data_IF_942365785070
#
_entry.id   IF_942365785070
#
_cell.length_a   1.000
_cell.length_b   1.000
_cell.length_c   1.000
_cell.angle_alpha   90.00
_cell.angle_beta   90.00
_cell.angle_gamma   90.00
#
_symmetry.space_group_name_H-M   'P 1'
#
loop_
_entity.id
_entity.type
_entity.pdbx_description
1 polymer ?
#
# COMPACT_ATOMS: atom_id res chain seq x y z
N UNK A 1 -23.83 60.90 26.32
CA UNK A 1 -24.06 59.47 25.23
C UNK A 1 -22.12 58.87 25.18
N UNK A 2 -21.72 59.95 24.63
CA UNK A 2 -19.91 59.79 23.95
C UNK A 2 -19.13 58.70 24.79
N UNK A 3 -19.60 59.47 26.23
CA UNK A 3 -18.63 58.35 27.40
C UNK A 3 -18.98 56.86 27.11
N UNK A 4 -20.56 56.82 26.99
CA UNK A 4 -20.89 55.56 27.36
C UNK A 4 -20.52 54.33 26.10
N UNK A 5 -20.23 55.13 24.87
CA UNK A 5 -19.94 54.38 23.43
C UNK A 5 -17.87 54.09 23.32
N UNK A 6 -17.25 54.98 24.64
CA UNK A 6 -15.84 55.24 24.66
C UNK A 6 -15.24 53.90 25.14
N UNK A 7 -16.84 53.70 26.35
CA UNK A 7 -16.58 52.26 26.97
C UNK A 7 -16.60 50.88 26.93
N UNK A 8 -17.74 51.10 25.85
CA UNK A 8 -17.88 49.52 25.24
C UNK A 8 -16.71 49.45 24.29
N UNK A 9 -16.22 50.54 22.72
CA UNK A 9 -15.26 50.20 22.69
C UNK A 9 -13.89 49.91 23.38
N UNK A 10 -13.59 50.22 24.09
CA UNK A 10 -12.42 49.69 25.39
C UNK A 10 -12.91 48.24 25.72
N UNK A 11 -13.69 48.01 25.94
CA UNK A 11 -13.95 46.62 26.56
C UNK A 11 -14.15 45.64 24.98
N UNK A 12 -14.50 45.79 24.00
CA UNK A 12 -14.43 45.14 23.11
C UNK A 12 -12.93 44.83 22.74
N UNK A 13 -12.34 45.53 22.88
CA UNK A 13 -10.71 45.72 22.44
C UNK A 13 -10.24 44.47 23.19
N UNK A 14 -10.45 45.00 24.61
CA UNK A 14 -9.47 43.96 25.39
C UNK A 14 -10.15 42.53 25.54
N UNK A 15 -11.45 42.60 25.15
CA UNK A 15 -11.83 40.88 24.54
C UNK A 15 -11.23 40.50 23.28
N UNK A 16 -10.86 41.13 22.32
CA UNK A 16 -10.00 40.98 21.14
C UNK A 16 -8.74 40.29 21.14
N UNK A 17 -8.07 41.36 22.64
CA UNK A 17 -6.95 41.01 22.95
C UNK A 17 -6.43 39.51 23.95
N UNK A 18 -8.02 39.32 24.35
CA UNK A 18 -7.40 37.89 25.60
C UNK A 18 -7.89 36.70 24.82
N UNK A 19 -8.22 36.78 23.27
CA UNK A 19 -8.53 35.14 22.81
C UNK A 19 -6.64 34.75 23.19
N UNK A 20 -7.08 33.31 23.88
CA UNK A 20 -6.04 32.37 23.58
C UNK A 20 -5.82 32.11 22.60
N UNK A 21 -4.24 32.37 21.97
CA UNK A 21 -4.02 31.56 20.40
C UNK A 21 -4.06 30.29 21.12
N UNK A 22 -5.05 29.41 20.07
CA UNK A 22 -4.98 28.31 20.50
C UNK A 22 -3.25 27.76 19.68
N UNK A 23 -2.32 27.89 19.94
CA UNK A 23 -0.99 27.38 19.33
C UNK A 23 -1.45 25.71 19.08
N UNK A 24 -1.99 25.91 17.84
CA UNK A 24 -1.62 24.64 17.24
C UNK A 24 -0.33 23.69 17.79
N UNK A 25 -0.17 23.09 18.60
CA UNK A 25 0.35 21.40 19.00
C UNK A 25 1.46 21.15 17.46
N UNK A 26 1.95 21.52 16.85
CA UNK A 26 2.99 21.08 16.08
C UNK A 26 3.74 19.72 17.12
N UNK A 27 3.15 18.92 17.05
CA UNK A 27 3.92 17.52 17.20
C UNK A 27 5.59 18.09 16.77
N UNK A 28 6.14 18.76 17.01
CA UNK A 28 7.45 18.69 16.36
C UNK A 28 7.77 17.09 17.11
N UNK A 29 8.15 16.57 15.72
CA UNK A 29 8.64 15.28 15.87
C UNK A 29 10.04 15.84 15.57
N UNK A 30 10.71 16.04 16.86
CA UNK A 30 12.01 16.27 17.48
C UNK A 30 12.82 14.90 17.02
N UNK A 31 13.14 15.00 15.78
CA UNK A 31 14.31 14.73 15.29
C UNK A 31 15.63 15.18 15.86
N UNK A 32 15.39 14.87 17.21
CA UNK A 32 16.46 14.94 17.95
C UNK A 32 17.45 13.71 17.49
N UNK A 33 19.05 14.19 16.41
CA UNK A 33 20.14 13.44 16.44
C UNK A 33 20.21 12.49 17.53
N UNK A 34 19.76 11.56 17.66
CA UNK A 34 19.77 11.13 19.15
C UNK A 34 21.12 10.01 19.10
N UNK A 35 22.00 9.87 19.85
CA UNK A 35 23.55 8.90 20.05
C UNK A 35 22.45 7.55 20.02
N UNK A 36 23.52 7.19 19.70
CA UNK A 36 23.83 5.44 19.81
C UNK A 36 22.78 4.62 20.49
N UNK A 37 22.20 5.20 21.35
CA UNK A 37 21.16 4.73 22.38
C UNK A 37 19.30 4.83 21.75
N UNK A 38 19.00 5.51 21.15
CA UNK A 38 17.83 5.46 20.55
C UNK A 38 16.83 5.19 19.42
N UNK A 39 18.26 4.59 18.61
CA UNK A 39 17.82 3.98 17.66
C UNK A 39 16.99 2.21 18.03
N UNK A 40 17.46 1.76 19.07
CA UNK A 40 17.16 0.25 19.59
C UNK A 40 15.40 -0.01 19.98
N UNK A 41 14.93 1.71 19.72
CA UNK A 41 13.85 1.58 19.98
C UNK A 41 12.41 1.79 18.92
N UNK A 42 13.39 2.30 17.52
CA UNK A 42 13.00 3.18 16.77
C UNK A 42 11.73 1.82 16.13
N UNK A 43 10.64 2.26 15.55
CA UNK A 43 10.12 1.13 14.71
C UNK A 43 9.17 1.97 13.62
N UNK A 44 9.14 1.76 12.33
CA UNK A 44 8.81 2.19 11.75
C UNK A 44 7.03 2.23 12.04
N UNK A 45 6.33 3.25 12.83
CA UNK A 45 5.40 2.86 12.92
C UNK A 45 3.97 3.49 11.88
N UNK A 46 4.41 4.68 10.72
CA UNK A 46 4.13 5.11 9.94
C UNK A 46 3.21 4.17 8.72
N UNK A 47 4.64 3.45 8.11
CA UNK A 47 4.45 2.55 6.70
C UNK A 47 3.78 1.24 7.04
N UNK A 48 4.59 0.37 8.35
CA UNK A 48 4.65 -1.02 8.43
C UNK A 48 3.50 -1.24 9.61
N UNK A 49 2.88 -2.53 9.24
CA UNK A 49 1.70 -2.71 10.31
C UNK A 49 2.40 -3.68 11.53
N UNK A 50 3.96 -4.43 11.10
CA UNK A 50 4.37 -5.00 11.77
C UNK A 50 5.53 -3.83 12.71
N UNK A 51 5.74 -4.84 13.97
CA UNK A 51 6.25 -3.97 14.96
C UNK A 51 8.01 -4.82 15.12
N UNK A 52 8.49 -4.43 13.86
CA UNK A 52 10.10 -4.89 13.90
C UNK A 52 10.79 -3.53 14.25
N UNK A 53 11.60 -3.40 15.72
CA UNK A 53 12.92 -2.56 15.59
C UNK A 53 13.62 -2.56 14.32
N UNK A 54 14.22 -1.53 14.27
CA UNK A 54 15.76 -1.17 13.45
C UNK A 54 16.67 -2.00 14.07
N UNK A 55 16.99 -1.71 14.80
CA UNK A 55 17.99 -3.03 15.59
C UNK A 55 18.05 -4.16 15.66
N UNK A 56 17.08 -4.86 15.27
CA UNK A 56 16.26 -6.37 14.91
C UNK A 56 16.42 -6.61 13.85
N UNK A 57 16.31 -5.73 12.80
CA UNK A 57 16.55 -5.78 11.46
C UNK A 57 18.07 -6.41 11.03
N UNK A 58 18.33 -8.03 10.87
CA UNK A 58 19.45 -7.95 10.14
C UNK A 58 19.78 -8.20 8.57
N UNK A 59 18.80 -8.43 8.17
CA UNK A 59 18.77 -8.38 6.38
C UNK A 59 17.68 -7.33 6.37
N UNK A 60 17.34 -6.91 5.12
CA UNK A 60 16.47 -6.34 4.69
C UNK A 60 16.07 -6.32 3.29
N UNK A 61 15.34 -6.92 2.46
CA UNK A 61 15.28 -6.59 1.11
C UNK A 61 13.79 -6.06 0.54
N UNK A 62 13.84 -4.90 -0.13
CA UNK A 62 12.65 -4.27 -0.68
C UNK A 62 11.84 -5.60 -2.25
N UNK A 63 10.67 -5.82 -1.88
CA UNK A 63 9.98 -6.40 -3.23
C UNK A 63 8.99 -6.14 -3.52
N UNK A 64 8.71 -6.07 -4.66
CA UNK A 64 7.72 -5.15 -5.61
C UNK A 64 7.03 -6.68 -5.78
N UNK A 65 6.08 -6.96 -5.79
CA UNK A 65 5.22 -8.15 -6.30
C UNK A 65 3.89 -7.62 -6.99
N UNK A 66 3.40 -8.22 -7.81
CA UNK A 66 2.24 -8.43 -8.75
C UNK A 66 1.03 -9.94 -8.34
N UNK A 67 0.03 -9.34 -8.26
CA UNK A 67 -1.50 -9.69 -8.64
C UNK A 67 -2.03 -9.78 -9.53
N UNK A 68 -1.86 -10.84 -10.37
CA UNK A 68 -3.07 -10.60 -11.53
C UNK A 68 -4.51 -11.58 -10.18
N UNK A 69 -5.56 -10.83 -10.48
CA UNK A 69 -6.41 -11.16 -9.96
C UNK A 69 -7.41 -12.15 -11.04
N UNK A 70 -6.58 -12.16 -12.11
CA UNK A 70 -7.99 -13.33 -13.53
C UNK A 70 -7.13 -14.68 -12.98
N UNK A 71 -6.12 -15.17 -12.36
CA UNK A 71 -5.43 -16.39 -11.73
C UNK A 71 -6.76 -16.99 -10.78
N UNK A 72 -6.35 -18.34 -11.39
CA UNK A 72 -7.65 -19.27 -10.75
C UNK A 72 -7.55 -19.07 -8.94
N UNK A 73 -6.03 -18.70 -8.59
CA UNK A 73 -5.53 -18.60 -6.91
C UNK A 73 -6.58 -17.53 -6.40
N UNK A 74 -6.24 -16.46 -7.12
CA UNK A 74 -6.61 -15.08 -7.08
C UNK A 74 -8.07 -14.44 -6.89
N UNK A 75 -8.66 -15.59 -7.33
CA UNK A 75 -10.30 -15.08 -8.06
C UNK A 75 -11.12 -14.89 -7.27
N UNK A 76 -11.05 -15.70 -5.47
CA UNK A 76 -11.42 -15.19 -4.44
C UNK A 76 -10.97 -13.32 -4.19
N UNK A 77 -10.03 -12.65 -4.46
CA UNK A 77 -9.69 -11.21 -4.39
C UNK A 77 -10.82 -10.81 -5.68
N UNK A 78 -10.85 -11.11 -6.80
CA UNK A 78 -11.22 -10.46 -8.14
C UNK A 78 -12.95 -10.23 -7.87
N UNK A 79 -13.35 -11.02 -7.32
CA UNK A 79 -14.66 -11.48 -7.29
C UNK A 79 -15.64 -11.35 -8.38
N UNK A 80 -16.69 -11.60 -8.73
CA UNK A 80 -17.99 -11.43 -9.76
C UNK A 80 -17.27 -9.97 -10.70
N UNK A 81 -16.41 -9.29 -10.64
CA UNK A 81 -16.27 -7.70 -11.35
C UNK A 81 -17.74 -6.89 -11.53
N UNK A 82 -18.39 -7.33 -10.68
CA UNK A 82 -19.99 -6.57 -10.58
C UNK A 82 -19.36 -5.24 -9.82
N UNK A 83 -20.01 -3.76 -10.01
CA UNK A 83 -20.05 -3.09 -8.60
C UNK A 83 -20.72 -3.24 -7.65
N UNK A 84 -21.77 -4.27 -7.35
CA UNK A 84 -21.99 -5.08 -6.20
C UNK A 84 -21.03 -6.08 -5.49
N UNK A 85 -19.88 -6.47 -6.32
CA UNK A 85 -19.36 -7.97 -5.66
C UNK A 85 -17.98 -7.63 -4.71
N UNK A 86 -18.01 -8.27 -3.83
CA UNK A 86 -17.12 -8.48 -2.84
C UNK A 86 -15.65 -8.44 -3.66
N UNK A 87 -15.29 -8.30 -4.57
CA UNK A 87 -13.86 -7.83 -5.21
C UNK A 87 -13.19 -6.84 -4.35
N UNK A 88 -11.95 -7.21 -4.42
CA UNK A 88 -11.03 -6.46 -3.73
C UNK A 88 -10.68 -5.18 -4.30
N UNK A 89 -10.78 -4.73 -5.41
CA UNK A 89 -11.10 -3.44 -5.67
C UNK A 89 -12.04 -2.59 -5.85
N UNK A 90 -13.40 -3.35 -5.69
CA UNK A 90 -14.37 -2.50 -5.30
C UNK A 90 -14.63 -2.24 -4.14
N UNK A 91 -14.39 -3.40 -2.95
CA UNK A 91 -14.00 -3.08 -1.69
C UNK A 91 -12.95 -1.60 -1.34
N UNK A 92 -12.07 -1.32 -1.96
CA UNK A 92 -11.14 0.00 -1.91
C UNK A 92 -11.95 1.06 -2.17
N UNK A 93 -12.36 0.88 -3.92
CA UNK A 93 -12.92 1.91 -4.40
C UNK A 93 -14.76 2.48 -3.25
N UNK A 94 -15.03 1.70 -2.72
CA UNK A 94 -16.05 2.23 -1.91
C UNK A 94 -15.29 2.57 -0.33
N UNK A 95 -14.36 1.96 -0.26
CA UNK A 95 -13.54 3.03 1.00
C UNK A 95 -12.84 4.20 0.94
N UNK A 96 -12.58 4.43 -0.31
CA UNK A 96 -12.06 5.66 -0.73
C UNK A 96 -13.43 6.88 -0.81
N UNK A 97 -14.41 6.38 -1.60
CA UNK A 97 -15.28 7.28 -2.43
C UNK A 97 -16.45 7.31 -1.66
N UNK A 98 -17.10 6.38 -1.06
CA UNK A 98 -18.29 5.88 -0.49
C UNK A 98 -17.61 6.54 1.09
N UNK A 99 -17.30 5.83 1.71
CA UNK A 99 -17.14 6.09 2.95
C UNK A 99 -15.34 6.88 3.06
N UNK A 100 -14.84 7.62 2.55
CA UNK A 100 -13.63 8.36 2.81
C UNK A 100 -13.01 8.20 3.68
N UNK A 101 -12.63 6.54 4.04
CA UNK A 101 -12.07 6.08 4.79
C UNK A 101 -10.59 5.49 4.37
N UNK A 102 -10.17 5.74 3.58
CA UNK A 102 -8.69 5.48 2.81
C UNK A 102 -8.50 6.83 2.71
N UNK A 103 -6.83 6.93 2.29
CA UNK A 103 -6.54 7.71 1.81
C UNK A 103 -5.35 7.46 0.65
N UNK A 104 -5.64 8.11 -0.14
CA UNK A 104 -5.53 7.41 -1.46
C UNK A 104 -3.67 8.59 -1.79
N UNK A 105 -2.76 8.19 -2.59
CA UNK A 105 -1.34 9.57 -3.12
C UNK A 105 -1.28 8.86 -4.44
N UNK A 106 -0.50 9.76 -4.69
CA UNK A 106 -0.07 9.87 -6.52
C UNK A 106 1.31 8.99 -6.41
N UNK A 107 2.28 8.83 -5.39
CA UNK A 107 3.10 8.82 -5.71
C UNK A 107 3.86 8.11 -4.49
N UNK A 108 4.97 7.15 -4.64
CA UNK A 108 5.41 5.74 -3.66
C UNK A 108 5.49 6.34 -2.41
N UNK A 109 5.98 7.23 -2.36
CA UNK A 109 6.42 8.27 -1.19
C UNK A 109 5.53 8.73 -0.19
N UNK A 110 4.23 8.71 -1.08
CA UNK A 110 2.94 9.44 0.49
C UNK A 110 3.11 10.78 0.15
N UNK A 111 3.76 11.41 -0.47
CA UNK A 111 4.29 12.98 -0.61
C UNK A 111 2.90 13.57 -1.33
N UNK A 112 2.12 12.98 -2.25
CA UNK A 112 1.39 13.78 -2.86
C UNK A 112 -0.63 12.88 -2.76
N UNK A 113 -0.94 13.71 -2.11
CA UNK A 113 -2.46 13.23 -1.16
C UNK A 113 -2.84 13.48 -3.00
N UNK A 114 -3.57 12.40 -3.24
CA UNK A 114 -5.29 12.47 -4.33
C UNK A 114 -6.39 13.32 -3.53
N UNK A 115 -6.69 13.71 -4.41
CA UNK A 115 -8.27 14.39 -4.44
C UNK A 115 -9.31 13.22 -4.68
N UNK A 116 -10.17 12.88 -4.51
CA UNK A 116 -11.36 11.87 -4.52
C UNK A 116 -12.22 12.09 -5.67
N UNK A 117 -11.84 13.25 -6.04
CA UNK A 117 -11.97 13.63 -7.64
C UNK A 117 -10.99 13.16 -8.86
N UNK A 118 -9.89 13.26 -8.41
CA UNK A 118 -8.70 13.06 -9.30
C UNK A 118 -8.85 11.38 -8.96
N UNK A 119 -8.99 10.71 -7.81
CA UNK A 119 -8.74 9.24 -7.63
C UNK A 119 -9.98 8.73 -8.45
N UNK A 120 -11.02 9.09 -8.46
CA UNK A 120 -12.24 9.12 -9.21
C UNK A 120 -12.24 9.06 -11.11
N UNK A 121 -11.38 9.94 -11.32
CA UNK A 121 -10.86 10.09 -13.18
C UNK A 121 -10.05 9.10 -13.26
N UNK A 122 -8.89 8.49 -12.23
CA UNK A 122 -7.72 7.75 -12.80
C UNK A 122 -8.35 6.35 -12.48
N UNK A 123 -9.60 6.18 -12.04
CA UNK A 123 -10.42 5.07 -11.65
C UNK A 123 -10.90 4.30 -12.84
N UNK A 124 -12.07 5.45 -13.37
CA UNK A 124 -12.76 4.96 -14.43
C UNK A 124 -12.31 5.64 -15.81
N UNK A 125 -11.46 6.73 -15.80
CA UNK A 125 -10.63 6.94 -17.85
C UNK A 125 -9.50 6.29 -17.74
N UNK A 126 -9.90 5.95 -19.20
CA UNK A 126 -8.21 5.25 -19.44
C UNK A 126 -7.65 7.10 -20.10
N UNK A 127 -6.51 6.64 -21.03
CA UNK A 127 -5.35 7.76 -21.71
C UNK A 127 -6.62 8.35 -22.59
N UNK A 128 -7.12 7.92 -23.22
CA UNK A 128 -7.78 8.27 -24.28
C UNK A 128 -8.87 8.86 -23.83
N UNK A 129 -9.50 8.92 -22.78
CA UNK A 129 -10.52 9.49 -21.68
C UNK A 129 -12.16 8.52 -21.84
N UNK A 130 -12.12 7.31 -22.57
CA UNK A 130 -13.25 6.46 -22.03
C UNK A 130 -13.04 5.87 -21.28
N UNK A 131 -14.69 5.74 -20.65
CA UNK A 131 -14.82 5.06 -19.61
C UNK A 131 -14.47 3.28 -19.17
N UNK A 132 -14.02 3.07 -18.70
CA UNK A 132 -13.66 0.95 -18.37
C UNK A 132 -14.79 0.58 -17.40
N UNK A 133 -14.29 -0.32 -17.02
CA UNK A 133 -15.18 -1.25 -16.28
C UNK A 133 -14.09 -1.83 -15.20
N UNK A 134 -14.74 -1.99 -13.92
CA UNK A 134 -13.65 -2.60 -12.84
C UNK A 134 -13.18 -4.07 -13.27
N UNK A 135 -14.15 -4.82 -13.81
CA UNK A 135 -13.52 -6.04 -14.38
C UNK A 135 -12.22 -5.77 -15.20
N UNK A 136 -12.07 -4.56 -15.74
CA UNK A 136 -10.64 -4.45 -16.65
C UNK A 136 -9.89 -3.50 -15.92
N UNK A 137 -10.19 -3.81 -14.73
CA UNK A 137 -8.57 -3.67 -13.54
C UNK A 137 -8.93 -4.77 -12.71
N UNK A 138 -7.10 -5.58 -13.26
CA UNK A 138 -6.87 -6.88 -13.04
C UNK A 138 -5.78 -7.07 -12.02
N UNK A 139 -4.77 -5.90 -12.55
CA UNK A 139 -3.77 -5.66 -11.46
C UNK A 139 -3.60 -5.08 -10.02
N UNK A 140 -3.40 -6.31 -8.91
CA UNK A 140 -2.86 -5.49 -7.92
C UNK A 140 -1.21 -5.76 -7.23
N UNK A 141 -0.81 -4.52 -7.50
CA UNK A 141 0.96 -4.26 -7.23
C UNK A 141 1.00 -3.95 -5.28
N UNK A 142 2.03 -4.57 -5.02
CA UNK A 142 2.29 -4.10 -3.96
C UNK A 142 3.60 -3.89 -3.52
N UNK A 143 4.22 -3.49 -2.59
CA UNK A 143 5.45 -4.09 -2.39
C UNK A 143 5.76 -4.03 -0.91
N UNK A 144 6.58 -5.07 -0.81
CA UNK A 144 6.82 -5.54 0.69
C UNK A 144 8.29 -5.58 0.99
N UNK A 145 8.73 -5.50 2.94
CA UNK A 145 10.15 -5.70 2.75
C UNK A 145 10.17 -7.11 3.15
N UNK A 146 11.34 -7.91 2.85
CA UNK A 146 11.48 -9.03 3.51
C UNK A 146 12.82 -9.05 4.28
N UNK A 147 12.20 -8.93 5.93
CA UNK A 147 13.06 -8.61 6.64
C UNK A 147 13.35 -9.80 7.59
N UNK A 148 14.63 -10.01 7.78
CA UNK A 148 15.11 -10.88 8.97
C UNK A 148 15.05 -10.28 10.45
N UNK A 149 13.82 -10.72 11.03
CA UNK A 149 14.23 -10.24 12.93
C UNK A 149 14.71 -11.30 13.64
N UNK A 150 15.99 -10.61 14.02
CA UNK A 150 16.84 -11.34 14.94
C UNK A 150 16.63 -11.48 16.14
N UNK A 151 15.55 -10.90 16.49
CA UNK A 151 15.34 -10.92 17.92
C UNK A 151 14.32 -12.42 18.46
N UNK A 152 13.26 -11.98 16.80
CA UNK A 152 12.79 -13.37 16.72
C UNK A 152 13.00 -15.10 16.40
N UNK A 153 13.81 -14.10 15.22
CA UNK A 153 14.52 -15.50 14.91
C UNK A 153 14.55 -16.12 13.38
N UNK A 154 13.39 -14.83 13.02
CA UNK A 154 11.98 -15.51 11.99
C UNK A 154 12.69 -14.11 10.64
N UNK A 155 11.99 -15.10 9.67
CA UNK A 155 11.57 -13.82 8.28
C UNK A 155 10.06 -13.68 8.25
N UNK A 156 10.08 -12.14 8.43
CA UNK A 156 9.04 -11.70 8.00
C UNK A 156 8.68 -10.88 6.50
N UNK A 157 7.72 -10.72 6.05
CA UNK A 157 7.01 -10.03 5.05
C UNK A 157 6.01 -9.00 5.30
N UNK A 158 7.02 -7.74 5.45
CA UNK A 158 6.49 -6.03 5.92
C UNK A 158 5.53 -5.90 4.66
N UNK A 159 4.14 -5.70 4.33
CA UNK A 159 3.92 -4.97 3.00
C UNK A 159 3.85 -3.50 3.49
N UNK A 160 3.92 -2.77 2.87
CA UNK A 160 4.17 -1.22 2.65
C UNK A 160 3.29 -0.39 2.45
N UNK A 161 2.70 -0.74 0.83
CA UNK A 161 1.85 -0.19 0.33
C UNK A 161 0.88 -1.18 -0.51
N UNK A 162 0.06 -1.06 -0.98
CA UNK A 162 -0.59 -1.21 -2.23
C UNK A 162 -0.72 -0.43 -3.38
N UNK A 163 -0.61 -0.87 -4.47
CA UNK A 163 -0.86 0.02 -5.81
C UNK A 163 -2.05 -0.57 -6.48
N UNK A 164 -2.64 0.29 -6.86
CA UNK A 164 -3.80 0.37 -8.04
C UNK A 164 -3.45 0.70 -9.53
N UNK A 165 -3.15 -0.41 -10.12
CA UNK A 165 -2.42 -0.18 -11.69
C UNK A 165 -3.66 -0.87 -12.67
N UNK A 166 -3.73 0.00 -13.73
CA UNK A 166 -4.40 -0.01 -15.02
C UNK A 166 -4.00 -0.60 -15.64
N UNK A 167 -4.47 -1.76 -16.20
CA UNK A 167 -3.69 -2.87 -17.13
C UNK A 167 -3.14 -1.96 -19.20
N UNK A 168 -1.52 -1.58 -19.75
CA UNK A 168 -1.60 -1.51 -20.80
C UNK A 168 -3.07 -1.46 -21.61
N UNK A 169 -3.33 -2.93 -21.69
CA UNK A 169 -4.42 -3.19 -22.67
C UNK A 169 -6.06 -2.44 -22.47
N UNK A 170 -6.14 -2.16 -20.83
CA UNK A 170 -7.09 -1.31 -20.38
C UNK A 170 -6.93 0.52 -20.67
N UNK A 171 -5.62 0.57 -21.07
CA UNK A 171 -5.62 2.08 -21.06
C UNK A 171 -5.11 2.41 -22.60
N UNK A 172 -5.67 1.64 -23.29
CA UNK A 172 -5.88 1.70 -25.07
C UNK A 172 -4.40 1.80 -25.32
N UNK A 173 -3.35 0.50 -24.78
CA UNK A 173 -1.99 0.66 -25.26
C UNK A 173 -1.38 1.25 -24.63
N UNK A 174 -1.84 3.09 -23.83
CA UNK A 174 -0.31 4.03 -23.80
C UNK A 174 0.24 3.88 -22.39
N UNK A 175 0.60 2.51 -22.46
CA UNK A 175 1.24 1.86 -21.10
C UNK A 175 0.71 1.51 -19.91
N UNK A 176 1.23 0.74 -18.53
CA UNK A 176 0.35 1.12 -17.56
C UNK A 176 0.25 2.32 -17.17
N UNK A 177 -0.71 2.24 -16.09
CA UNK A 177 -1.66 4.36 -15.55
C UNK A 177 -1.79 3.76 -14.08
N UNK A 178 -0.97 4.20 -13.46
CA UNK A 178 -1.01 4.14 -11.99
C UNK A 178 -2.79 4.82 -11.46
N UNK A 179 -3.72 4.47 -11.13
CA UNK A 179 -4.64 4.48 -10.32
C UNK A 179 -4.73 5.59 -8.69
N UNK A 180 -3.60 4.91 -8.16
CA UNK A 180 -2.73 5.35 -6.58
C UNK A 180 -2.30 4.34 -5.72
N UNK A 181 -2.15 4.67 -4.76
CA UNK A 181 -1.28 4.18 -3.90
C UNK A 181 -1.82 4.18 -2.67
N UNK A 182 -1.53 3.14 -1.63
CA UNK A 182 -2.89 3.09 -0.49
C UNK A 182 -1.76 2.50 0.76
N UNK A 183 -1.25 3.14 2.17
CA UNK A 183 -0.98 2.56 2.86
C UNK A 183 -1.10 1.66 2.96
N UNK A 184 -0.87 0.19 3.45
CA UNK A 184 -0.98 -0.62 3.76
C UNK A 184 -1.53 -0.76 5.75
N UNK A 185 -0.90 0.09 6.27
CA UNK A 185 -1.18 -0.34 7.57
C UNK A 185 -2.91 0.71 8.08
N UNK A 186 -3.13 1.22 6.71
CA UNK A 186 -4.68 1.76 6.50
C UNK A 186 -5.20 0.95 6.21
N UNK A 187 -5.00 0.18 4.82
CA UNK A 187 -5.88 -0.80 4.54
C UNK A 187 -5.99 -1.79 5.54
N UNK A 188 -5.42 -2.31 6.31
CA UNK A 188 -5.27 -3.58 6.89
C UNK A 188 -6.01 -2.75 8.23
N UNK A 189 -6.08 -1.59 9.04
CA UNK A 189 -6.58 -1.46 9.75
C UNK A 189 -8.02 -1.56 9.53
N UNK A 190 -8.42 -0.61 8.48
CA UNK A 190 -10.08 -0.58 7.75
C UNK A 190 -10.35 -1.96 7.55
N UNK A 191 -9.71 -2.87 7.09
CA UNK A 191 -10.43 -4.37 6.12
C UNK A 191 -10.73 -5.20 7.97
N UNK A 192 -10.08 -5.08 8.68
CA UNK A 192 -9.89 -5.32 10.16
C UNK A 192 -11.48 -5.38 10.81
N UNK A 193 -12.12 -3.99 10.57
CA UNK A 193 -12.79 -3.31 11.04
C UNK A 193 -14.39 -3.68 10.04
N UNK A 194 -14.03 -4.26 9.16
CA UNK A 194 -15.26 -4.36 8.12
C UNK A 194 -14.90 -5.52 7.67
N UNK A 195 -15.70 -6.63 8.86
CA UNK A 195 -15.83 -8.27 8.42
C UNK A 195 -16.51 -8.52 7.16
N UNK A 196 -17.47 -7.72 6.69
CA UNK A 196 -18.24 -7.97 5.54
C UNK A 196 -17.55 -7.99 4.13
N UNK A 197 -16.61 -7.20 4.20
CA UNK A 197 -15.35 -7.26 3.08
C UNK A 197 -14.41 -8.83 3.29
N UNK A 198 -14.64 -9.89 3.31
CA UNK A 198 -14.76 -11.21 2.59
C UNK A 198 -13.94 -11.55 1.76
N UNK A 199 -12.81 -12.05 1.47
CA UNK A 199 -12.43 -12.93 1.16
C UNK A 199 -12.66 -14.28 1.34
N UNK A 200 -13.26 -14.70 -0.23
CA UNK A 200 -14.16 -16.18 0.11
C UNK A 200 -13.55 -17.04 -0.50
N UNK A 201 -13.50 -18.21 0.48
CA UNK A 201 -12.88 -19.35 0.15
C UNK A 201 -14.21 -20.37 -1.01
N UNK A 202 -14.43 -20.14 -1.46
CA UNK A 202 -15.05 -21.01 -2.51
C UNK A 202 -14.95 -22.71 -2.51
N UNK A 203 -14.07 -23.29 -1.94
CA UNK A 203 -13.54 -24.46 -1.39
C UNK A 203 -14.23 -24.93 -0.31
N UNK A 204 -14.43 -24.16 0.94
CA UNK A 204 -14.86 -24.01 2.27
C UNK A 204 -15.57 -22.89 2.47
N UNK A 205 -16.71 -22.58 1.87
CA UNK A 205 -17.37 -21.42 3.09
C UNK A 205 -17.61 -21.09 4.18
N UNK A 206 -17.32 -22.19 5.41
CA UNK A 206 -17.39 -21.87 6.81
C UNK A 206 -15.85 -21.48 7.05
N UNK A 207 -15.13 -21.08 5.81
CA UNK A 207 -14.06 -20.15 6.66
C UNK A 207 -13.56 -18.98 5.36
N UNK A 208 -15.03 -18.31 5.76
CA UNK A 208 -14.10 -17.22 4.50
C UNK A 208 -13.54 -15.99 5.86
N UNK A 209 -11.78 -15.79 5.23
CA UNK A 209 -11.06 -14.98 5.94
C UNK A 209 -11.76 -13.00 5.65
N UNK A 210 -10.96 -12.19 6.33
CA UNK A 210 -11.13 -10.62 5.97
C UNK A 210 -9.79 -10.61 4.93
N UNK A 211 -9.82 -9.81 4.28
CA UNK A 211 -8.91 -9.60 3.47
C UNK A 211 -7.69 -8.95 3.99
N UNK A 212 -7.91 -8.40 5.23
CA UNK A 212 -6.33 -8.17 6.43
C UNK A 212 -5.59 -9.78 6.37
N UNK A 213 -6.51 -10.29 6.90
CA UNK A 213 -6.58 -11.97 7.38
C UNK A 213 -5.70 -12.78 6.29
N UNK A 214 -6.18 -12.39 4.89
CA UNK A 214 -5.84 -12.91 3.74
C UNK A 214 -4.59 -12.51 3.23
N UNK A 215 -4.19 -11.14 3.40
CA UNK A 215 -3.00 -10.64 2.94
C UNK A 215 -2.24 -11.39 4.00
N UNK A 216 -2.26 -11.51 5.15
CA UNK A 216 -1.41 -11.74 6.52
C UNK A 216 -0.74 -13.25 6.08
N UNK A 217 -2.08 -14.17 5.68
CA UNK A 217 -1.52 -15.40 5.52
C UNK A 217 -1.01 -15.58 4.27
N UNK A 218 -0.94 -14.77 3.18
CA UNK A 218 -0.53 -14.40 1.83
C UNK A 218 -1.57 -15.47 0.81
N UNK A 219 -2.66 -15.66 1.24
CA UNK A 219 -3.56 -16.27 0.48
C UNK A 219 -3.90 -15.86 -1.07
N UNK A 220 -2.98 -15.65 -1.75
CA UNK A 220 -3.02 -14.92 -3.08
C UNK A 220 -1.93 -15.46 -3.77
N UNK A 221 -1.52 -15.62 -4.90
CA UNK A 221 -0.45 -16.21 -5.79
C UNK A 221 0.19 -14.26 -6.29
N UNK A 222 1.45 -13.92 -6.07
CA UNK A 222 2.00 -12.92 -6.85
C UNK A 222 3.53 -13.02 -7.74
N UNK A 223 3.59 -12.49 -8.21
CA UNK A 223 4.83 -12.42 -9.22
C UNK A 223 6.33 -11.18 -9.00
N UNK A 224 6.75 -11.51 -8.37
CA UNK A 224 8.33 -10.55 -8.88
C UNK A 224 8.59 -9.66 -10.02
N UNK A 225 7.91 -8.52 -9.45
CA UNK A 225 8.09 -7.64 -10.98
C UNK A 225 9.84 -6.88 -10.71
N UNK A 226 10.25 -6.60 -8.92
CA UNK A 226 11.05 -5.66 -9.07
C UNK A 226 11.80 -6.05 -7.70
N UNK A 227 13.03 -6.27 -7.22
CA UNK A 227 13.77 -6.33 -6.32
C UNK A 227 14.75 -5.00 -6.02
N UNK A 228 15.03 -4.91 -4.77
CA UNK A 228 16.24 -3.93 -4.60
C UNK A 228 17.34 -4.37 -5.20
N UNK A 229 17.83 -3.40 -6.41
CA UNK A 229 19.17 -3.58 -7.04
C UNK A 229 19.61 -2.07 -7.31
N UNK A 230 21.20 -2.21 -7.72
CA UNK A 230 21.79 -1.51 -7.68
C UNK A 230 21.36 -0.28 -8.92
N UNK A 231 20.78 -0.89 -9.73
CA UNK A 231 19.89 -0.32 -11.20
C UNK A 231 18.77 0.00 -11.19
N UNK A 232 18.04 -0.26 -9.85
CA UNK A 232 16.46 0.02 -9.73
C UNK A 232 15.16 -0.86 -10.96
N UNK A 233 15.98 -1.73 -11.81
CA UNK A 233 15.45 -2.17 -12.77
C UNK A 233 15.07 -3.26 -12.64
N UNK A 234 13.60 -3.27 -13.09
CA UNK A 234 12.54 -4.51 -13.27
C UNK A 234 13.13 -5.62 -13.59
N UNK A 235 12.75 -6.71 -13.36
CA UNK A 235 13.78 -8.06 -13.61
C UNK A 235 13.21 -8.28 -15.57
N UNK A 236 11.95 -7.59 -15.56
CA UNK A 236 11.49 -7.49 -17.14
C UNK A 236 12.78 -7.19 -18.38
N UNK A 237 13.27 -5.87 -17.56
CA UNK A 237 14.31 -5.08 -18.17
C UNK A 237 15.64 -5.57 -18.16
N UNK A 238 15.60 -6.51 -17.21
CA UNK A 238 17.18 -7.85 -16.60
C UNK A 238 17.80 -8.63 -18.02
N UNK A 239 16.31 -8.66 -18.76
CA UNK A 239 16.72 -9.85 -19.57
C UNK A 239 17.03 -9.49 -21.40
N UNK A 240 18.09 -9.86 -21.95
CA UNK A 240 18.33 -9.46 -22.90
C UNK A 240 17.02 -9.54 -23.84
N UNK A 241 17.63 -8.28 -24.58
CA UNK A 241 16.28 -8.14 -25.46
C UNK A 241 16.26 -9.12 -26.54
N UNK A 242 16.95 -9.47 -27.13
CA UNK A 242 17.81 -10.83 -28.42
C UNK A 242 16.81 -12.19 -27.75
N UNK A 243 16.73 -12.17 -26.53
CA UNK A 243 16.10 -13.56 -25.92
C UNK A 243 14.38 -14.44 -26.86
N UNK A 244 14.59 -15.54 -27.39
CA UNK A 244 13.66 -15.57 -28.15
C UNK A 244 11.80 -15.52 -27.58
N UNK A 245 12.32 -15.60 -26.23
CA UNK A 245 10.84 -15.42 -25.07
C UNK A 245 11.26 -14.62 -24.06
N UNK A 246 11.38 -13.34 -23.83
CA UNK A 246 11.98 -12.28 -23.18
C UNK A 246 10.69 -12.79 -21.44
N UNK A 247 9.54 -12.60 -21.98
CA UNK A 247 8.38 -12.62 -21.07
C UNK A 247 8.72 -13.87 -20.08
N UNK A 248 8.55 -14.94 -20.50
CA UNK A 248 8.95 -16.76 -20.26
C UNK A 248 10.44 -16.54 -19.00
N UNK A 249 11.56 -16.08 -19.81
CA UNK A 249 12.67 -15.84 -19.22
C UNK A 249 12.56 -14.92 -17.89
N UNK A 250 12.03 -13.57 -18.19
CA UNK A 250 11.77 -12.83 -17.06
C UNK A 250 11.08 -13.40 -15.69
N UNK A 251 10.03 -14.24 -16.32
CA UNK A 251 8.99 -14.75 -15.27
C UNK A 251 9.77 -16.04 -14.76
N UNK A 252 10.82 -16.82 -15.66
CA UNK A 252 11.93 -17.56 -14.37
C UNK A 252 12.87 -17.01 -13.17
N UNK A 253 13.46 -15.52 -14.26
CA UNK A 253 14.53 -15.02 -13.47
C UNK A 253 13.35 -14.59 -11.48
N UNK A 254 12.41 -14.20 -11.95
CA UNK A 254 11.13 -13.87 -10.98
C UNK A 254 11.31 -15.22 -9.98
N UNK A 255 10.89 -16.53 -10.19
CA UNK A 255 10.55 -17.73 -9.90
C UNK A 255 12.34 -17.95 -8.97
N UNK A 256 13.47 -17.82 -9.68
CA UNK A 256 14.62 -17.94 -9.02
C UNK A 256 14.96 -17.22 -8.31
N UNK A 257 14.73 -15.70 -8.08
CA UNK A 257 15.05 -14.68 -7.18
C UNK A 257 14.09 -15.59 -5.49
N UNK A 258 12.75 -15.86 -6.05
CA UNK A 258 12.47 -16.45 -4.74
C UNK A 258 12.56 -17.78 -4.00
N UNK A 259 13.01 -18.57 -5.07
CA UNK A 259 14.08 -19.85 -4.80
C UNK A 259 15.18 -19.29 -3.44
N UNK A 260 15.98 -17.82 -4.39
CA UNK A 260 17.21 -17.80 -3.37
C UNK A 260 16.50 -17.09 -1.67
N UNK A 261 15.90 -16.35 -2.15
CA UNK A 261 14.91 -16.13 -0.60
C UNK A 261 14.90 -17.25 0.37
N UNK A 262 14.48 -18.70 -0.54
CA UNK A 262 13.63 -19.48 0.45
C UNK A 262 15.24 -20.04 0.81
N UNK A 263 15.84 -20.06 -0.42
CA UNK A 263 17.51 -20.78 -0.08
C UNK A 263 17.85 -19.78 1.30
N UNK A 264 17.77 -18.85 1.33
CA UNK A 264 18.95 -18.04 2.33
C UNK A 264 17.91 -18.13 3.74
N UNK A 265 16.49 -17.96 4.13
CA UNK A 265 15.73 -18.12 4.87
C UNK A 265 16.54 -19.57 5.89
N UNK A 266 16.13 -20.89 4.81
CA UNK A 266 16.27 -21.82 5.46
C UNK A 266 18.10 -22.31 5.85
N UNK A 267 19.23 -21.22 5.17
CA UNK A 267 20.44 -21.06 5.58
C UNK A 267 20.14 -20.65 6.97
N UNK A 268 19.69 -20.04 7.46
CA UNK A 268 19.83 -19.05 8.57
C UNK A 268 19.19 -20.28 9.70
N UNK A 269 18.51 -21.21 9.55
CA UNK A 269 18.21 -22.14 10.54
C UNK A 269 19.29 -23.28 10.21
N UNK A 270 20.38 -23.55 10.04
CA UNK A 270 21.34 -24.43 10.33
C UNK A 270 22.51 -24.35 10.42
N UNK A 271 22.55 -23.14 11.93
CA UNK A 271 23.59 -22.76 12.53
C UNK A 271 22.85 -22.92 13.82
#
# INVERSE_FOLDING_TARGET
MKNLLQKFILSLLVIVLGAPMMGTAQVATSVTPSGFGDRQFDMDTVFSAKRIREDDKMYQIGVWRRIDLREKYNLALYGQGDAKSNGIINQIYKAVVDENALEVFGDEEFTQPLSIAEFQENFWLNATGDSIFVKQLYYLDFKEDFVFDKHHSDMVFDIKYIHLVMPSATNSNAGQKTIGYIRYKDFFNYFKDHPEARWINFQNLSKSLTYDEAFETRLFRSVVQRFTNSEDALIADMVDFDHPNPELQAYMDALAFEYKLLEFENSLWEW
#
